data_IF_808313960307
#
_entry.id   IF_808313960307
#
_cell.length_a   1.000
_cell.length_b   1.000
_cell.length_c   1.000
_cell.angle_alpha   90.00
_cell.angle_beta   90.00
_cell.angle_gamma   90.00
#
_symmetry.space_group_name_H-M   'P 1'
#
loop_
_entity.id
_entity.type
_entity.pdbx_description
1 polymer ?
#
# COMPACT_ATOMS: atom_id res chain seq x y z
N UNK A 1 -3.39 10.37 -5.02
CA UNK A 1 -2.02 9.86 -6.18
C UNK A 1 -1.89 8.15 -5.94
N UNK A 2 -2.69 7.29 -6.63
CA UNK A 2 -2.66 6.03 -6.90
C UNK A 2 -1.06 6.11 -7.31
N UNK A 3 0.09 5.61 -6.04
CA UNK A 3 1.50 5.13 -6.90
C UNK A 3 1.49 4.24 -7.50
N UNK A 4 1.69 3.32 -8.41
CA UNK A 4 1.62 2.16 -9.07
C UNK A 4 2.07 1.35 -8.79
N UNK A 5 0.88 0.01 -8.27
CA UNK A 5 1.92 -1.58 -7.93
C UNK A 5 3.19 -1.74 -7.60
N UNK A 6 3.99 -1.50 -7.34
CA UNK A 6 5.84 -1.33 -7.67
C UNK A 6 5.63 -3.23 -7.73
N UNK A 7 5.43 -3.48 -8.89
CA UNK A 7 6.36 -4.57 -9.05
C UNK A 7 7.63 -4.82 -8.45
N UNK A 8 7.75 -5.57 -8.04
CA UNK A 8 9.70 -5.30 -7.39
C UNK A 8 10.59 -5.97 -8.65
N UNK A 9 11.23 -5.24 -9.22
CA UNK A 9 12.44 -5.50 -10.62
C UNK A 9 13.01 -6.59 -9.83
N UNK A 10 12.40 -7.78 -10.81
CA UNK A 10 13.39 -9.12 -10.25
C UNK A 10 14.78 -9.04 -9.44
N UNK A 11 14.78 -9.95 -8.40
CA UNK A 11 15.42 -9.91 -7.07
C UNK A 11 16.41 -10.85 -8.27
N UNK A 12 17.41 -10.55 -8.59
CA UNK A 12 18.62 -11.41 -8.51
C UNK A 12 18.41 -12.03 -7.31
N UNK A 13 18.44 -13.10 -7.67
CA UNK A 13 17.83 -14.65 -6.64
C UNK A 13 19.36 -14.65 -5.50
N UNK A 14 20.02 -14.24 -5.55
CA UNK A 14 21.57 -15.01 -4.94
C UNK A 14 22.19 -13.90 -4.11
N UNK A 15 22.11 -12.16 -4.41
CA UNK A 15 22.91 -11.68 -3.90
C UNK A 15 22.23 -10.25 -2.74
N UNK A 16 22.58 -11.09 -1.43
CA UNK A 16 21.91 -9.99 -0.17
C UNK A 16 22.45 -8.54 -0.54
N UNK A 17 23.60 -7.80 -1.09
CA UNK A 17 23.77 -6.73 -0.95
C UNK A 17 23.26 -5.51 -2.40
N UNK A 18 22.46 -6.57 -3.65
CA UNK A 18 22.08 -6.12 -4.48
C UNK A 18 20.76 -6.05 -3.90
N UNK A 19 20.36 -7.25 -3.22
CA UNK A 19 18.91 -6.86 -2.65
C UNK A 19 18.49 -5.27 -1.33
N UNK A 20 19.07 -5.05 -1.05
CA UNK A 20 19.92 -4.28 -0.24
C UNK A 20 20.10 -2.95 -0.87
N UNK A 21 20.79 -2.85 -1.86
CA UNK A 21 20.88 -1.45 -2.97
C UNK A 21 19.52 -1.16 -3.45
N UNK A 22 19.18 -2.64 -3.95
CA UNK A 22 18.18 -1.78 -4.98
C UNK A 22 16.63 -1.54 -3.79
N UNK A 23 16.64 -2.10 -2.39
CA UNK A 23 15.55 -1.06 -1.70
C UNK A 23 15.90 0.56 -1.12
N UNK A 24 16.85 0.29 -1.06
CA UNK A 24 17.57 1.83 -0.41
C UNK A 24 17.27 2.30 -1.56
N UNK A 25 17.41 2.57 -3.16
CA UNK A 25 17.41 3.19 -3.97
C UNK A 25 15.89 3.56 -4.44
N UNK A 26 15.20 2.63 -3.86
CA UNK A 26 13.73 2.49 -4.07
C UNK A 26 13.03 3.00 -2.66
N UNK A 27 13.69 3.25 -1.54
CA UNK A 27 13.40 3.87 -0.13
C UNK A 27 13.14 5.50 -0.53
N UNK A 28 14.98 5.85 -1.29
CA UNK A 28 15.26 7.03 -1.65
C UNK A 28 14.51 7.70 -2.89
N UNK A 29 14.19 6.96 -3.96
CA UNK A 29 12.80 7.37 -4.59
C UNK A 29 11.59 7.49 -4.03
N UNK A 30 10.96 7.12 -3.17
CA UNK A 30 9.56 7.01 -2.41
C UNK A 30 9.95 8.35 -1.53
N UNK A 31 10.94 8.25 -0.61
CA UNK A 31 11.02 9.75 -0.16
C UNK A 31 11.27 10.95 -0.30
N UNK A 32 11.71 10.89 -1.73
CA UNK A 32 11.65 11.99 -2.79
C UNK A 32 10.47 12.41 -3.30
N UNK A 33 9.06 11.31 -3.43
CA UNK A 33 7.67 11.95 -4.12
C UNK A 33 6.86 11.52 -2.95
N UNK A 34 7.20 11.67 -1.77
CA UNK A 34 5.92 11.24 -0.73
C UNK A 34 5.78 13.04 0.10
N UNK A 35 4.93 13.42 0.00
CA UNK A 35 5.10 14.87 0.86
C UNK A 35 5.38 14.70 2.53
N UNK A 36 5.90 15.47 2.88
CA UNK A 36 6.61 15.69 4.26
C UNK A 36 5.38 16.00 4.87
N UNK A 37 4.37 14.91 5.69
CA UNK A 37 3.04 14.71 6.38
C UNK A 37 3.14 13.39 6.82
N UNK A 38 2.62 13.19 8.05
CA UNK A 38 2.34 12.09 9.00
C UNK A 38 1.64 11.12 8.29
N UNK A 39 2.08 9.92 8.10
CA UNK A 39 1.42 8.36 7.51
C UNK A 39 0.41 8.05 8.76
N UNK A 40 -0.47 7.05 8.59
CA UNK A 40 -0.27 5.69 8.99
C UNK A 40 -0.31 4.68 8.27
N UNK A 41 -0.05 3.13 8.86
CA UNK A 41 0.15 2.41 8.17
C UNK A 41 -1.18 0.98 8.93
N UNK A 42 -1.52 0.53 7.50
CA UNK A 42 -2.31 -1.12 7.81
C UNK A 42 -2.07 -1.56 6.72
N UNK A 43 -2.78 -3.20 7.55
CA UNK A 43 -2.40 -4.26 7.10
C UNK A 43 -3.93 -4.78 6.42
N UNK A 44 -3.84 -5.33 4.74
CA UNK A 44 -5.48 -5.67 4.98
C UNK A 44 -5.36 -7.27 4.39
N UNK A 45 -5.81 -7.98 5.43
CA UNK A 45 -5.08 -9.19 5.12
C UNK A 45 -6.81 -10.04 4.69
N UNK A 46 -6.09 -11.04 3.38
CA UNK A 46 -7.32 -11.52 2.49
C UNK A 46 -7.50 -12.81 3.73
N UNK A 47 -9.24 -13.43 3.88
CA UNK A 47 -9.26 -14.33 4.29
C UNK A 47 -8.72 -16.18 3.83
N UNK A 48 -8.05 -16.73 4.96
CA UNK A 48 -7.91 -17.64 4.53
C UNK A 48 -8.78 -18.64 3.49
N UNK A 49 -9.95 -18.78 3.52
CA UNK A 49 -11.03 -19.38 2.94
C UNK A 49 -11.01 -18.68 1.57
N UNK A 50 -10.38 -17.86 0.94
CA UNK A 50 -10.32 -17.24 -0.36
C UNK A 50 -8.57 -17.07 -1.05
N UNK A 51 -7.59 -17.72 -0.22
CA UNK A 51 -6.34 -17.72 -0.69
C UNK A 51 -6.35 -18.91 -1.89
N UNK A 52 -6.49 -19.86 -1.86
CA UNK A 52 -6.92 -20.51 -3.42
C UNK A 52 -7.17 -19.91 -4.19
N UNK A 53 -8.02 -18.96 -4.13
CA UNK A 53 -8.31 -18.58 -5.54
C UNK A 53 -7.75 -17.24 -5.59
N UNK A 54 -6.63 -16.57 -5.01
CA UNK A 54 -6.03 -15.92 -5.52
C UNK A 54 -4.72 -16.44 -6.03
N UNK A 55 -4.36 -17.62 -5.47
CA UNK A 55 -3.12 -18.67 -5.52
C UNK A 55 -3.16 -19.14 -7.26
N UNK A 56 -4.50 -19.72 -7.55
CA UNK A 56 -4.89 -20.17 -8.78
C UNK A 56 -5.06 -19.21 -9.83
N UNK A 57 -5.72 -17.78 -9.62
CA UNK A 57 -5.50 -16.72 -10.33
C UNK A 57 -5.00 -15.71 -10.15
N UNK A 58 -3.57 -15.49 -10.19
CA UNK A 58 -2.47 -14.40 -9.90
C UNK A 58 -2.87 -13.10 -10.57
N UNK A 59 -3.09 -13.03 -11.56
CA UNK A 59 -4.30 -11.90 -12.15
C UNK A 59 -4.75 -11.16 -11.66
N UNK A 60 -6.30 -11.91 -10.46
CA UNK A 60 -6.75 -11.47 -9.48
C UNK A 60 -6.13 -10.65 -8.55
N UNK A 61 -4.43 -10.80 -8.36
CA UNK A 61 -3.69 -9.81 -7.39
C UNK A 61 -3.95 -8.40 -7.55
N UNK A 62 -3.56 -7.73 -8.71
CA UNK A 62 -3.52 -6.65 -9.41
C UNK A 62 -4.62 -5.55 -8.91
N UNK A 63 -5.64 -6.12 -8.58
CA UNK A 63 -7.40 -5.83 -8.50
C UNK A 63 -7.16 -5.68 -7.26
N UNK A 64 -6.65 -6.51 -6.23
CA UNK A 64 -6.83 -6.02 -4.38
C UNK A 64 -6.00 -4.63 -3.89
N UNK A 65 -4.72 -4.57 -4.62
CA UNK A 65 -3.96 -3.22 -4.04
C UNK A 65 -5.11 -2.17 -4.12
N UNK A 66 -6.18 -2.04 -6.04
CA UNK A 66 -6.92 -1.36 -6.20
C UNK A 66 -8.15 -0.88 -5.52
N UNK A 67 -8.41 -2.63 -4.88
CA UNK A 67 -9.63 -2.20 -3.73
C UNK A 67 -9.62 -2.16 -2.82
N UNK A 68 -8.69 -2.09 -1.64
CA UNK A 68 -7.84 -2.12 -0.74
C UNK A 68 -7.68 0.11 -0.41
N UNK A 69 -7.15 0.29 -1.63
CA UNK A 69 -6.77 1.69 -1.73
C UNK A 69 -8.14 2.61 -1.92
N UNK A 70 -9.18 1.85 -2.97
CA UNK A 70 -10.60 2.43 -3.26
C UNK A 70 -11.24 2.78 -2.03
N UNK A 71 -11.27 1.70 -0.83
CA UNK A 71 -11.60 1.73 0.15
C UNK A 71 -11.49 3.15 1.38
N UNK A 72 -10.28 3.53 0.74
CA UNK A 72 -9.52 4.68 1.79
C UNK A 72 -10.08 6.25 1.51
N UNK A 73 -9.73 5.79 0.07
CA UNK A 73 -9.90 6.62 -1.10
C UNK A 73 -11.73 7.59 -0.89
N UNK A 74 -12.39 6.48 -1.10
CA UNK A 74 -14.17 6.72 -0.70
C UNK A 74 -14.32 7.07 0.62
N UNK A 75 -13.41 6.50 1.62
CA UNK A 75 -13.51 7.10 2.50
C UNK A 75 -13.34 8.74 3.15
N UNK A 76 -12.52 9.24 2.20
CA UNK A 76 -12.08 10.24 2.19
C UNK A 76 -12.19 11.54 1.81
N UNK A 77 -13.31 11.39 0.20
CA UNK A 77 -14.39 11.23 -0.35
C UNK A 77 -15.44 12.20 0.28
N UNK A 78 -15.89 11.31 1.37
CA UNK A 78 -17.17 11.32 2.49
C UNK A 78 -16.69 12.74 3.41
N UNK A 79 -15.19 12.98 3.04
CA UNK A 79 -14.93 14.13 4.03
C UNK A 79 -14.61 15.55 3.19
N UNK A 80 -14.81 15.07 2.21
CA UNK A 80 -14.15 15.93 1.21
C UNK A 80 -12.28 16.48 1.11
N UNK A 81 -11.95 15.28 1.15
CA UNK A 81 -10.02 15.23 1.23
C UNK A 81 -9.99 14.28 -0.09
N UNK A 82 -8.44 14.51 -0.28
CA UNK A 82 -7.87 13.71 -1.60
C UNK A 82 -6.63 12.99 -1.10
N UNK A 83 -6.33 11.68 -0.12
CA UNK A 83 -5.41 11.49 0.10
C UNK A 83 -4.35 11.02 -0.56
N UNK A 84 -2.96 10.83 0.23
CA UNK A 84 -1.81 10.16 -0.61
C UNK A 84 -1.82 8.71 -0.07
N UNK A 85 -1.39 7.92 -0.83
CA UNK A 85 -1.44 6.28 -0.48
C UNK A 85 -0.29 5.93 -1.22
N UNK A 86 0.13 5.02 -0.63
CA UNK A 86 1.34 4.01 -0.80
C UNK A 86 1.15 2.42 -0.38
N UNK A 87 1.66 1.46 -0.92
CA UNK A 87 1.31 0.48 -0.55
C UNK A 87 2.41 -0.61 -1.23
N UNK A 88 2.16 -1.74 -0.94
CA UNK A 88 3.10 -3.16 -1.10
C UNK A 88 1.65 -4.35 -1.24
N UNK A 89 1.81 -5.21 -2.27
CA UNK A 89 1.18 -6.30 -2.04
C UNK A 89 2.24 -7.30 -1.90
N UNK A 90 1.83 -8.21 -0.74
CA UNK A 90 2.39 -9.64 -0.42
C UNK A 90 1.37 -10.78 -0.42
N UNK A 91 2.38 -11.88 -1.08
CA UNK A 91 1.78 -12.91 -1.37
C UNK A 91 2.17 -14.51 -0.82
N UNK A 92 3.34 -14.06 -0.09
CA UNK A 92 3.69 -14.85 0.94
C UNK A 92 4.07 -14.33 2.61
N UNK A 93 3.28 -15.08 3.56
CA UNK A 93 3.96 -14.74 5.08
C UNK A 93 5.21 -15.08 5.36
N UNK A 94 5.76 -14.90 6.59
CA UNK A 94 6.52 -14.96 7.18
C UNK A 94 7.34 -16.53 7.26
N UNK A 95 6.44 -17.23 7.12
CA UNK A 95 6.95 -18.57 7.07
C UNK A 95 6.60 -19.42 5.52
N UNK A 96 6.96 -18.85 4.44
CA UNK A 96 6.79 -19.25 3.18
C UNK A 96 5.24 -19.82 2.77
N UNK A 97 4.26 -19.61 3.83
CA UNK A 97 2.86 -19.85 3.90
C UNK A 97 1.88 -18.77 2.54
N UNK A 98 1.50 -19.51 1.48
CA UNK A 98 0.41 -18.39 0.71
C UNK A 98 -0.40 -17.62 2.16
N UNK A 99 -0.10 -16.01 2.06
CA UNK A 99 -0.61 -15.08 2.71
C UNK A 99 -0.90 -13.90 1.96
N UNK A 100 -1.95 -13.93 1.26
CA UNK A 100 -2.09 -12.49 0.54
C UNK A 100 -2.62 -11.82 1.59
N UNK A 101 -1.60 -10.61 1.88
CA UNK A 101 -1.67 -9.51 2.19
C UNK A 101 -1.65 -7.96 1.97
N UNK A 102 -2.11 -6.85 1.57
CA UNK A 102 -1.51 -5.60 1.53
C UNK A 102 -1.37 -4.50 2.64
N UNK A 103 -0.26 -4.60 2.24
CA UNK A 103 0.68 -2.83 3.55
C UNK A 103 -0.13 -1.82 3.02
N UNK A 104 -0.88 -1.29 3.38
CA UNK A 104 -0.97 0.44 2.84
C UNK A 104 -0.64 1.54 3.96
N UNK A 105 0.40 2.32 3.54
CA UNK A 105 0.23 3.56 4.03
C UNK A 105 -0.24 4.73 3.46
N UNK A 106 -1.24 5.01 4.61
CA UNK A 106 -2.01 6.81 4.04
C UNK A 106 -1.31 7.68 4.78
N UNK A 107 -1.78 9.10 3.79
CA UNK A 107 -1.03 10.18 5.04
C UNK A 107 -2.34 9.98 6.20
N UNK A 108 -2.13 11.19 6.84
CA UNK A 108 -3.02 11.08 8.12
C UNK A 108 -3.49 12.83 8.26
N UNK A 109 -4.13 12.92 6.70
CA UNK A 109 -4.92 14.05 5.77
C UNK A 109 -4.64 14.08 4.61
N UNK A 110 -5.76 14.94 4.26
CA UNK A 110 -5.71 15.15 2.67
C UNK A 110 -5.83 16.66 2.43
N UNK A 111 -5.86 16.42 1.21
CA UNK A 111 -5.97 17.95 0.18
C UNK A 111 -7.80 18.22 -0.27
N UNK A 112 -7.76 19.40 0.62
CA UNK A 112 -9.38 19.78 -0.01
C UNK A 112 -9.76 19.83 -1.16
N UNK A 113 -10.99 20.32 -1.78
CA UNK A 113 -11.26 20.91 -3.53
C UNK A 113 -10.27 22.07 -3.55
N UNK A 114 -9.80 22.96 -2.25
CA UNK A 114 -9.05 24.28 -2.51
C UNK A 114 -7.85 24.00 -2.17
N UNK A 115 -7.59 22.94 -2.75
CA UNK A 115 -6.15 22.96 -2.70
C UNK A 115 -4.98 22.74 -1.28
N UNK A 116 -6.06 22.77 0.00
CA UNK A 116 -5.65 23.25 1.42
C UNK A 116 -4.97 21.67 2.10
N UNK A 117 -4.42 21.64 2.75
CA UNK A 117 -4.14 20.64 3.33
C UNK A 117 -5.02 20.49 4.75
N UNK A 118 -5.35 19.30 5.06
CA UNK A 118 -6.39 19.38 6.25
C UNK A 118 -6.14 17.90 6.46
N UNK A 119 -5.78 18.20 8.17
CA UNK A 119 -5.28 17.11 9.38
C UNK A 119 -7.01 16.18 9.56
N UNK A 120 -6.85 15.05 9.55
CA UNK A 120 -7.62 13.85 9.92
C UNK A 120 -7.45 13.34 11.33
N UNK A 121 -7.81 13.45 12.89
CA UNK A 121 -7.51 13.23 13.12
C UNK A 121 -8.09 11.44 13.19
N UNK A 122 -7.38 10.48 13.85
CA UNK A 122 -7.13 9.16 13.40
C UNK A 122 -7.60 8.22 14.34
N UNK A 123 -8.31 9.02 15.40
CA UNK A 123 -8.83 8.06 17.04
C UNK A 123 -9.43 6.89 16.45
N UNK A 124 -10.07 6.86 15.24
CA UNK A 124 -11.59 5.67 14.73
C UNK A 124 -11.56 4.67 13.82
N UNK A 125 -10.46 5.14 13.32
CA UNK A 125 -9.87 4.05 11.92
C UNK A 125 -9.07 2.75 12.72
N UNK A 126 -9.77 2.12 13.35
CA UNK A 126 -9.37 0.41 13.39
C UNK A 126 -10.16 -0.61 12.11
N UNK A 127 -9.23 -1.12 11.54
CA UNK A 127 -9.95 -2.11 10.63
C UNK A 127 -9.57 -3.60 11.37
#
# INVERSE_FOLDING_TARGET
MILPLLRQPRKGRGCPSCGKKATDIWIATMMARLPDVPFQHGTFTMPDALWPLFENNRWLLGHLFALAADNLLYAAEQRGLTLGIFGALHTYGRQLNWNCHIHLSWTTGGINDHGNWTRVSHRHIKF
#
